data_IF_211609647062
#
_entry.id   IF_211609647062
#
_cell.length_a   1.000
_cell.length_b   1.000
_cell.length_c   1.000
_cell.angle_alpha   90.00
_cell.angle_beta   90.00
_cell.angle_gamma   90.00
#
_symmetry.space_group_name_H-M   'P 1'
#
loop_
_entity.id
_entity.type
_entity.pdbx_description
1 polymer ?
#
# COMPACT_ATOMS: atom_id res chain seq x y z
N UNK A 1 -47.67 43.12 -9.59
CA UNK A 1 -45.88 43.19 -9.67
C UNK A 1 -45.49 41.67 -9.38
N UNK A 2 -44.85 41.27 -10.16
CA UNK A 2 -44.24 40.69 -9.86
C UNK A 2 -42.87 40.46 -10.65
N UNK A 3 -41.89 40.36 -10.30
CA UNK A 3 -40.50 40.38 -11.32
C UNK A 3 -39.92 39.33 -11.04
N UNK A 4 -39.76 38.59 -11.99
CA UNK A 4 -38.81 36.84 -11.83
C UNK A 4 -37.84 37.41 -12.58
N UNK A 5 -36.80 37.22 -11.74
CA UNK A 5 -35.23 37.44 -11.74
C UNK A 5 -34.81 36.44 -13.35
N UNK A 6 -34.07 37.08 -14.06
CA UNK A 6 -33.09 36.09 -15.33
C UNK A 6 -32.38 35.55 -14.48
N UNK A 7 -32.29 33.57 -14.28
CA UNK A 7 -31.09 33.17 -13.65
C UNK A 7 -30.28 32.58 -14.70
N UNK A 8 -29.10 33.64 -14.90
CA UNK A 8 -28.15 33.03 -15.73
C UNK A 8 -27.80 31.68 -15.33
N UNK A 9 -27.98 30.16 -16.06
CA UNK A 9 -27.24 29.31 -16.07
C UNK A 9 -25.69 29.34 -16.46
N UNK A 10 -24.71 29.37 -16.04
CA UNK A 10 -23.48 29.07 -16.29
C UNK A 10 -23.10 27.45 -16.16
N UNK A 11 -22.74 27.03 -17.63
CA UNK A 11 -22.38 25.44 -17.23
C UNK A 11 -21.22 25.37 -16.69
N UNK A 12 -21.14 24.80 -15.10
CA UNK A 12 -19.91 24.37 -15.20
C UNK A 12 -19.05 23.36 -15.82
N UNK A 13 -18.19 23.34 -16.76
CA UNK A 13 -17.57 22.19 -17.68
C UNK A 13 -16.47 21.66 -16.76
N UNK A 14 -17.04 20.71 -16.05
CA UNK A 14 -16.24 19.95 -15.54
C UNK A 14 -14.90 18.66 -16.10
N UNK A 15 -14.02 19.59 -16.47
CA UNK A 15 -12.93 18.96 -17.39
C UNK A 15 -12.14 18.02 -16.40
N UNK A 16 -13.04 16.90 -16.13
CA UNK A 16 -12.05 15.39 -15.56
C UNK A 16 -11.38 15.18 -16.38
N UNK A 17 -10.04 15.45 -16.00
CA UNK A 17 -8.79 15.41 -16.01
C UNK A 17 -8.49 13.66 -15.89
N UNK A 18 -8.47 12.65 -16.38
CA UNK A 18 -8.11 11.34 -15.98
C UNK A 18 -6.98 11.68 -16.15
N UNK A 19 -5.99 11.54 -14.66
CA UNK A 19 -4.61 11.39 -14.70
C UNK A 19 -3.95 10.06 -14.32
N UNK A 20 -3.82 9.36 -15.79
CA UNK A 20 -3.15 7.85 -15.60
C UNK A 20 -2.40 8.21 -14.86
N UNK A 21 -2.00 7.61 -13.40
CA UNK A 21 -0.78 7.34 -12.70
C UNK A 21 0.09 6.15 -13.75
N UNK A 22 1.27 6.63 -14.68
CA UNK A 22 1.80 5.23 -15.06
C UNK A 22 2.63 4.66 -13.47
N UNK A 23 2.11 3.69 -13.18
CA UNK A 23 2.89 3.05 -11.98
C UNK A 23 3.49 2.10 -12.80
N UNK A 24 5.05 2.27 -12.63
CA UNK A 24 6.07 1.81 -13.11
C UNK A 24 5.74 0.34 -12.55
N UNK A 25 4.96 -0.52 -13.05
CA UNK A 25 5.10 -1.79 -12.57
C UNK A 25 5.90 -2.80 -12.71
N UNK A 26 6.98 -3.13 -11.72
CA UNK A 26 7.99 -3.97 -11.61
C UNK A 26 7.93 -5.10 -10.83
N UNK A 27 7.50 -5.90 -11.50
CA UNK A 27 7.23 -7.37 -10.80
C UNK A 27 7.85 -7.41 -9.46
N UNK A 28 9.19 -7.47 -9.57
CA UNK A 28 9.82 -7.62 -7.86
C UNK A 28 9.24 -6.80 -6.50
N UNK A 29 8.49 -5.69 -7.06
CA UNK A 29 8.09 -4.32 -6.07
C UNK A 29 6.49 -4.57 -6.17
N UNK A 30 5.92 -5.33 -6.65
CA UNK A 30 4.69 -6.28 -6.71
C UNK A 30 4.40 -7.41 -5.62
N UNK A 31 5.79 -8.22 -6.07
CA UNK A 31 5.67 -9.35 -5.23
C UNK A 31 6.36 -9.18 -3.84
N UNK A 32 6.98 -7.69 -3.85
CA UNK A 32 7.39 -7.59 -2.37
C UNK A 32 6.73 -6.82 -1.72
N UNK A 33 5.55 -6.11 -1.93
CA UNK A 33 4.40 -5.53 -1.47
C UNK A 33 3.38 -6.80 -1.14
N UNK A 34 2.86 -7.56 -1.64
CA UNK A 34 2.32 -8.66 -1.70
C UNK A 34 2.71 -9.15 -0.44
N UNK A 35 4.25 -9.75 -0.52
CA UNK A 35 4.38 -10.68 1.03
C UNK A 35 4.82 -9.37 2.30
N UNK A 36 4.99 -7.72 2.09
CA UNK A 36 4.79 -7.07 2.96
C UNK A 36 3.33 -6.96 3.83
N UNK A 37 2.49 -7.08 2.79
CA UNK A 37 0.74 -6.67 2.87
C UNK A 37 0.38 -7.81 4.09
N UNK A 38 0.88 -8.77 3.06
CA UNK A 38 0.61 -10.75 4.31
C UNK A 38 1.27 -10.82 5.50
N UNK A 39 2.55 -9.76 5.82
CA UNK A 39 3.13 -10.01 6.49
C UNK A 39 2.54 -8.59 7.62
N UNK A 40 2.32 -7.37 7.19
CA UNK A 40 1.14 -6.47 8.42
C UNK A 40 -0.25 -7.60 8.57
N UNK A 41 -0.61 -8.07 7.79
CA UNK A 41 -2.20 -8.92 8.17
C UNK A 41 -2.27 -9.71 8.99
N UNK A 42 -0.94 -10.53 9.49
CA UNK A 42 -0.63 -11.24 10.08
C UNK A 42 -0.54 -10.99 11.57
N UNK A 43 0.59 -9.96 11.51
CA UNK A 43 1.00 -9.30 12.49
C UNK A 43 -0.07 -8.95 13.54
N UNK A 44 -0.78 -8.08 12.70
CA UNK A 44 -2.31 -7.83 13.01
C UNK A 44 -3.67 -8.62 13.60
N UNK A 45 -3.41 -10.05 13.30
CA UNK A 45 -4.36 -11.08 13.87
C UNK A 45 -3.54 -11.64 15.52
N UNK A 46 -2.50 -10.98 15.51
CA UNK A 46 -1.72 -11.19 16.95
C UNK A 46 -2.71 -10.90 17.89
N UNK A 47 -3.19 -11.31 18.92
CA UNK A 47 -4.00 -10.87 20.12
C UNK A 47 -3.68 -12.00 21.50
N UNK A 48 -3.79 -11.03 22.58
CA UNK A 48 -3.60 -11.22 23.56
C UNK A 48 -4.91 -12.68 24.26
N UNK A 49 -5.93 -12.39 23.89
CA UNK A 49 -6.90 -12.79 24.40
C UNK A 49 -7.26 -14.43 23.40
N UNK A 50 -6.45 -14.78 22.02
CA UNK A 50 -6.81 -16.24 21.13
C UNK A 50 -6.54 -17.49 22.59
N UNK A 51 -6.79 -18.52 22.11
CA UNK A 51 -5.93 -19.64 23.04
C UNK A 51 -4.55 -19.76 22.30
N UNK A 52 -3.93 -20.53 23.19
CA UNK A 52 -1.84 -20.52 23.07
C UNK A 52 -1.62 -20.91 22.21
N UNK A 53 -2.22 -22.11 21.60
CA UNK A 53 -2.17 -23.04 20.34
C UNK A 53 -1.76 -22.03 19.16
N UNK A 54 -3.35 -21.05 19.05
CA UNK A 54 -3.63 -20.02 17.95
C UNK A 54 -2.75 -18.85 17.84
N UNK A 55 -1.76 -18.64 19.15
CA UNK A 55 -1.44 -17.17 18.96
C UNK A 55 0.11 -17.52 18.55
N UNK A 56 0.99 -19.49 19.33
CA UNK A 56 2.06 -19.73 18.34
C UNK A 56 1.83 -19.72 16.59
N UNK A 57 0.79 -20.34 16.48
CA UNK A 57 0.63 -20.58 14.55
C UNK A 57 1.29 -19.15 14.17
N UNK A 58 -0.38 -17.61 14.63
CA UNK A 58 0.72 -16.48 14.07
C UNK A 58 1.72 -16.48 14.38
N UNK A 59 2.28 -16.48 15.41
CA UNK A 59 3.68 -15.56 15.71
C UNK A 59 4.79 -16.73 14.89
N UNK A 60 4.47 -17.77 14.89
CA UNK A 60 5.35 -18.82 13.31
C UNK A 60 5.04 -18.05 12.02
N UNK A 61 4.04 -17.74 11.96
CA UNK A 61 3.75 -17.36 10.38
C UNK A 61 3.91 -16.22 10.38
N UNK A 62 3.67 -14.95 11.35
CA UNK A 62 4.44 -13.58 11.50
C UNK A 62 5.85 -13.74 10.87
N UNK A 63 6.55 -14.51 11.54
CA UNK A 63 8.06 -14.72 11.61
C UNK A 63 8.74 -15.63 10.26
N UNK A 64 8.21 -16.15 9.68
CA UNK A 64 8.39 -16.73 8.36
C UNK A 64 7.77 -15.54 7.11
N UNK A 65 6.80 -15.14 7.64
CA UNK A 65 6.67 -13.70 6.10
C UNK A 65 7.16 -12.80 6.37
N UNK A 66 7.36 -11.85 7.62
CA UNK A 66 8.19 -11.26 7.91
C UNK A 66 9.45 -10.88 7.30
N UNK A 67 10.29 -12.02 7.85
CA UNK A 67 11.70 -12.21 7.32
C UNK A 67 11.48 -12.09 5.88
N UNK A 68 10.69 -12.54 5.23
CA UNK A 68 11.10 -13.14 4.21
C UNK A 68 10.95 -11.16 3.27
N UNK A 69 9.85 -10.68 3.77
CA UNK A 69 9.54 -9.28 3.69
C UNK A 69 10.63 -8.52 3.86
N UNK A 70 11.55 -8.39 5.08
CA UNK A 70 12.47 -8.00 5.37
C UNK A 70 13.59 -7.88 4.48
N UNK A 71 14.02 -9.63 4.46
CA UNK A 71 15.05 -9.94 3.42
C UNK A 71 14.82 -9.24 1.96
N UNK A 72 13.75 -9.46 1.25
CA UNK A 72 13.12 -8.49 0.09
C UNK A 72 13.51 -7.35 -0.06
N UNK A 73 12.94 -6.45 1.13
CA UNK A 73 13.15 -5.25 1.13
C UNK A 73 14.31 -4.55 0.97
N UNK A 74 15.41 -5.63 1.79
CA UNK A 74 16.73 -5.13 1.52
C UNK A 74 17.03 -5.53 0.39
N UNK A 75 16.69 -6.62 -0.63
CA UNK A 75 17.37 -6.58 -1.65
C UNK A 75 17.29 -5.95 -2.84
N UNK A 76 15.87 -4.92 -2.63
CA UNK A 76 15.20 -3.93 -3.39
C UNK A 76 15.71 -2.81 -3.27
N UNK A 77 16.04 -2.76 -1.79
CA UNK A 77 16.27 -1.32 -1.36
C UNK A 77 18.36 -1.09 -2.37
N UNK A 78 19.11 -2.11 -2.34
CA UNK A 78 19.99 -2.39 -3.05
C UNK A 78 20.03 -2.19 -4.88
N UNK A 79 19.25 -2.93 -5.13
CA UNK A 79 19.00 -3.18 -6.77
C UNK A 79 18.65 -1.69 -7.39
N UNK A 80 17.47 -0.92 -6.62
CA UNK A 80 17.01 0.14 -7.35
C UNK A 80 17.77 1.53 -6.17
N UNK A 81 19.19 1.16 -5.97
CA UNK A 81 19.88 2.33 -5.53
C UNK A 81 19.88 3.77 -6.24
N UNK A 82 19.65 4.81 -5.67
CA UNK A 82 19.63 6.32 -5.83
C UNK A 82 18.42 6.29 -6.91
N UNK A 83 17.44 5.59 -7.29
CA UNK A 83 15.99 5.65 -8.06
C UNK A 83 15.04 5.95 -6.60
N UNK A 84 14.81 7.30 -6.43
CA UNK A 84 14.53 7.90 -4.95
C UNK A 84 12.73 7.70 -5.32
N UNK A 85 11.92 7.13 -6.25
CA UNK A 85 10.72 7.33 -6.76
C UNK A 85 10.53 5.52 -6.60
N UNK A 86 11.48 4.76 -6.83
CA UNK A 86 10.91 3.48 -6.33
C UNK A 86 11.30 3.41 -5.09
N UNK A 87 12.69 3.85 -4.62
CA UNK A 87 12.81 3.43 -3.17
C UNK A 87 11.72 4.14 -2.03
N UNK A 88 11.28 5.09 -2.53
CA UNK A 88 9.38 5.43 -1.72
C UNK A 88 8.71 4.46 -1.94
N UNK A 89 8.15 3.86 -2.59
CA UNK A 89 7.71 2.98 -2.78
C UNK A 89 7.81 1.58 -1.61
N UNK A 90 9.48 0.67 -1.87
CA UNK A 90 10.03 0.19 -1.49
C UNK A 90 10.13 0.32 0.39
N UNK A 91 9.86 1.76 1.06
CA UNK A 91 10.26 2.34 1.98
C UNK A 91 8.53 2.56 2.76
N UNK A 92 7.26 2.17 2.05
CA UNK A 92 6.32 2.39 2.45
C UNK A 92 6.07 0.92 3.55
N UNK A 93 6.37 0.25 3.53
CA UNK A 93 6.33 -0.39 5.12
C UNK A 93 7.59 -0.42 6.17
N UNK A 94 7.29 -0.09 6.92
CA UNK A 94 8.23 -0.29 8.37
C UNK A 94 8.24 -1.32 9.26
N UNK A 95 9.28 -2.26 9.24
CA UNK A 95 9.68 -3.75 10.08
C UNK A 95 9.98 -3.70 10.85
#
# INVERSE_FOLDING_TARGET
MRKTNFIAVLPFIFLIGCSYATTIKIDDIESYEKVADDCQYLSGEWDSTLPEERKLEIEKEVNVTCSKAKKLQKQLREKYKGKNDILNEINKYDF
#
